data_IF_999273405224
#
_entry.id   IF_999273405224
#
_cell.length_a   1.000
_cell.length_b   1.000
_cell.length_c   1.000
_cell.angle_alpha   90.00
_cell.angle_beta   90.00
_cell.angle_gamma   90.00
#
_symmetry.space_group_name_H-M   'P 1'
#
loop_
_entity.id
_entity.type
_entity.pdbx_description
1 polymer ?
#
# COMPACT_ATOMS: atom_id res chain seq x y z
N UNK A 1 17.35 -2.47 2.25
CA UNK A 1 17.21 -3.69 2.28
C UNK A 1 15.46 -4.07 1.86
N UNK A 2 14.46 -3.69 2.34
CA UNK A 2 13.25 -3.67 2.20
C UNK A 2 12.66 -3.59 0.95
N UNK A 3 13.44 -3.36 -0.34
CA UNK A 3 12.43 -3.38 -1.82
C UNK A 3 11.92 -4.65 -1.89
N UNK A 4 13.13 -5.40 -2.62
CA UNK A 4 12.31 -6.78 -2.32
C UNK A 4 11.23 -7.38 -1.53
N UNK A 5 11.08 -7.00 -0.14
CA UNK A 5 9.75 -7.48 0.71
C UNK A 5 8.51 -6.85 -0.34
N UNK A 6 8.95 -5.24 -0.85
CA UNK A 6 7.61 -4.74 -1.07
C UNK A 6 7.25 -5.49 -2.36
N UNK A 7 7.88 -5.97 -3.50
CA UNK A 7 7.24 -6.70 -4.69
C UNK A 7 7.10 -8.11 -4.18
N UNK A 8 7.84 -8.53 -3.32
CA UNK A 8 6.99 -10.00 -2.75
C UNK A 8 5.39 -9.85 -2.14
N UNK A 9 5.27 -8.82 -1.26
CA UNK A 9 4.40 -8.51 -0.46
C UNK A 9 2.93 -7.90 -1.48
N UNK A 10 3.34 -6.94 -2.43
CA UNK A 10 2.77 -6.42 -4.07
C UNK A 10 1.97 -8.07 -4.77
N UNK A 11 2.98 -8.68 -4.63
CA UNK A 11 2.41 -10.33 -5.46
C UNK A 11 1.74 -10.93 -4.90
N UNK A 12 1.84 -11.09 -3.58
CA UNK A 12 1.40 -12.07 -2.57
C UNK A 12 -0.46 -11.50 -2.45
N UNK A 13 -0.31 -10.35 -2.14
CA UNK A 13 -1.61 -9.57 -2.13
C UNK A 13 -2.45 -10.08 -3.43
N UNK A 14 -2.00 -9.72 -3.92
CA UNK A 14 -2.42 -10.10 -5.81
C UNK A 14 -2.96 -11.87 -5.68
N UNK A 15 -2.42 -12.32 -5.42
CA UNK A 15 -2.42 -13.84 -5.33
C UNK A 15 -3.66 -14.14 -4.35
N UNK A 16 -3.79 -13.96 -3.28
CA UNK A 16 -4.78 -14.24 -2.36
C UNK A 16 -5.72 -13.70 -2.28
N UNK A 17 -6.35 -12.20 -3.01
CA UNK A 17 -7.36 -12.12 -3.38
C UNK A 17 -8.29 -12.87 -4.30
N UNK A 18 -7.92 -13.79 -5.00
CA UNK A 18 -8.46 -14.71 -5.78
C UNK A 18 -9.48 -16.08 -5.30
N UNK A 19 -8.97 -16.19 -4.21
CA UNK A 19 -9.56 -17.71 -3.27
C UNK A 19 -11.13 -17.62 -2.77
N UNK A 20 -12.14 -16.39 -2.72
CA UNK A 20 -13.66 -16.33 -2.52
C UNK A 20 -14.08 -17.42 -3.07
N UNK A 21 -14.38 -18.51 -2.17
CA UNK A 21 -15.59 -19.64 -2.54
C UNK A 21 -16.76 -18.82 -3.00
N UNK A 22 -17.52 -18.87 -3.67
CA UNK A 22 -18.39 -18.23 -4.64
C UNK A 22 -19.80 -18.36 -4.35
N UNK A 23 -19.55 -19.75 -3.77
CA UNK A 23 -20.90 -21.27 -3.67
C UNK A 23 -21.83 -20.50 -2.11
N UNK A 24 -20.70 -19.59 -1.61
CA UNK A 24 -20.86 -19.95 -0.06
C UNK A 24 -22.07 -18.46 -0.22
N UNK A 25 -22.17 -17.63 -0.59
CA UNK A 25 -22.90 -16.35 -1.01
C UNK A 25 -23.86 -16.57 -1.84
N UNK A 26 -24.22 -17.41 -2.62
CA UNK A 26 -25.25 -17.85 -3.75
C UNK A 26 -26.24 -18.34 -2.63
N UNK A 27 -26.17 -18.93 -1.94
CA UNK A 27 -27.46 -19.02 -0.58
C UNK A 27 -28.20 -17.89 0.13
N UNK A 28 -26.93 -16.74 0.28
CA UNK A 28 -28.04 -15.32 0.53
C UNK A 28 -28.34 -15.38 1.84
N UNK A 29 -27.29 -16.23 2.53
CA UNK A 29 -27.75 -16.41 3.85
C UNK A 29 -25.74 -15.83 4.37
N UNK A 30 -25.74 -14.65 5.54
CA UNK A 30 -24.21 -14.23 5.86
C UNK A 30 -24.31 -15.57 6.77
N UNK A 31 -22.72 -16.05 6.63
CA UNK A 31 -22.66 -17.06 7.38
C UNK A 31 -21.85 -15.99 8.77
N UNK A 32 -22.15 -16.48 10.15
CA UNK A 32 -21.64 -15.81 11.13
C UNK A 32 -20.04 -15.57 11.13
N UNK A 33 -19.29 -16.32 10.36
CA UNK A 33 -17.89 -16.36 9.86
C UNK A 33 -17.80 -14.72 8.58
N UNK A 34 -18.36 -14.98 7.92
CA UNK A 34 -18.85 -13.65 7.34
C UNK A 34 -18.71 -12.27 8.16
N UNK A 35 -19.81 -12.69 8.92
CA UNK A 35 -20.19 -11.36 9.58
C UNK A 35 -19.57 -10.86 10.17
N UNK A 36 -18.43 -11.81 11.30
CA UNK A 36 -17.41 -11.64 11.96
C UNK A 36 -15.86 -11.04 11.34
N UNK A 37 -15.83 -11.66 10.12
CA UNK A 37 -14.54 -10.96 9.16
C UNK A 37 -14.87 -9.87 8.85
N UNK A 38 -15.91 -9.59 8.35
CA UNK A 38 -16.54 -8.02 7.99
C UNK A 38 -16.02 -7.24 9.01
N UNK A 39 -16.76 -7.52 10.62
CA UNK A 39 -16.25 -6.50 11.58
C UNK A 39 -14.45 -6.52 11.51
N UNK A 40 -14.13 -7.51 11.61
CA UNK A 40 -12.30 -7.66 11.62
C UNK A 40 -12.33 -6.74 11.32
N UNK A 41 -12.47 -7.14 9.63
CA UNK A 41 -11.68 -6.22 8.11
C UNK A 41 -12.18 -4.75 8.76
N UNK A 42 -13.05 -4.22 9.41
CA UNK A 42 -13.80 -2.81 9.28
C UNK A 42 -12.36 -2.00 10.40
N UNK A 43 -11.92 -2.96 11.49
CA UNK A 43 -11.25 -2.66 12.29
C UNK A 43 -9.99 -2.33 11.67
N UNK A 44 -9.44 -3.33 11.53
CA UNK A 44 -8.15 -3.88 10.74
C UNK A 44 -7.84 -2.98 9.61
N UNK A 45 -8.82 -2.16 8.74
CA UNK A 45 -8.01 -1.83 7.52
C UNK A 45 -7.72 -0.19 7.82
N UNK A 46 -8.48 0.11 8.83
CA UNK A 46 -8.19 1.80 8.75
C UNK A 46 -6.95 1.60 9.94
N UNK A 47 -6.41 0.55 10.66
CA UNK A 47 -4.89 0.40 11.34
C UNK A 47 -4.09 0.47 10.56
N UNK A 48 -4.09 -0.53 9.57
CA UNK A 48 -3.57 -0.73 8.63
C UNK A 48 -2.76 0.72 7.52
N UNK A 49 -3.72 1.45 7.16
CA UNK A 49 -3.91 2.50 6.17
C UNK A 49 -2.91 3.46 7.38
N UNK A 50 -3.59 3.37 8.71
CA UNK A 50 -2.08 4.29 9.53
C UNK A 50 -0.77 3.83 9.14
N UNK A 51 -1.00 2.90 9.70
CA UNK A 51 0.88 2.11 9.27
C UNK A 51 1.12 2.43 8.14
N UNK A 52 0.51 2.44 7.23
CA UNK A 52 1.58 2.20 5.69
C UNK A 52 1.32 4.05 5.40
N UNK A 53 0.66 4.81 6.02
CA UNK A 53 0.51 6.25 5.83
C UNK A 53 2.64 6.99 6.68
N UNK A 54 2.16 5.94 7.39
CA UNK A 54 3.53 6.19 8.43
C UNK A 54 4.82 5.96 7.67
N UNK A 55 4.80 4.79 7.25
CA UNK A 55 5.77 3.50 7.01
C UNK A 55 6.14 4.80 5.19
N UNK A 56 5.47 5.45 4.44
CA UNK A 56 5.25 6.45 3.60
C UNK A 56 6.15 7.45 3.57
N UNK A 57 5.18 8.24 4.83
CA UNK A 57 6.00 9.62 5.36
C UNK A 57 7.50 9.57 5.85
N UNK A 58 7.85 8.54 6.72
CA UNK A 58 9.12 7.89 6.69
C UNK A 58 10.03 7.72 5.46
N UNK A 59 9.33 7.31 4.45
CA UNK A 59 9.72 6.66 3.33
C UNK A 59 10.19 8.33 2.27
N UNK A 60 9.51 9.00 2.50
CA UNK A 60 9.68 10.36 1.88
C UNK A 60 10.49 10.84 2.38
N UNK A 61 10.57 10.85 4.08
CA UNK A 61 11.70 11.49 4.88
C UNK A 61 13.09 11.33 4.29
N UNK A 62 13.40 9.88 4.41
CA UNK A 62 14.68 9.52 4.04
C UNK A 62 15.04 9.33 2.44
N UNK A 63 14.06 10.02 1.80
CA UNK A 63 14.44 9.70 0.09
C UNK A 63 14.26 8.57 -0.65
N UNK A 64 13.53 7.58 0.32
CA UNK A 64 13.79 6.45 0.01
C UNK A 64 13.29 6.02 -1.14
N UNK A 65 12.22 6.68 -1.25
CA UNK A 65 10.97 6.50 -2.39
C UNK A 65 11.67 7.19 -3.76
N UNK A 66 12.17 8.09 -4.09
CA UNK A 66 13.45 8.33 -4.81
C UNK A 66 12.31 9.63 -5.66
N UNK A 67 11.21 9.99 -5.19
CA UNK A 67 10.42 11.11 -6.02
C UNK A 67 9.12 11.37 -4.83
N UNK A 68 8.62 12.45 -4.31
CA UNK A 68 8.09 13.02 -3.24
C UNK A 68 6.47 12.39 -3.87
N UNK A 69 6.36 12.52 -5.18
CA UNK A 69 5.16 12.23 -6.04
C UNK A 69 4.58 10.68 -5.31
N UNK A 70 5.35 9.81 -5.40
CA UNK A 70 5.30 8.34 -5.28
C UNK A 70 4.56 8.33 -3.98
N UNK A 71 5.44 8.93 -2.49
CA UNK A 71 4.48 8.72 -1.37
C UNK A 71 3.20 8.95 -1.31
N UNK A 72 2.89 10.57 -2.17
CA UNK A 72 1.55 11.25 -1.93
C UNK A 72 0.40 10.02 -2.41
N UNK A 73 0.78 9.61 -3.89
CA UNK A 73 0.45 8.59 -4.65
C UNK A 73 -0.31 7.26 -3.53
N UNK A 74 0.57 6.92 -2.68
CA UNK A 74 0.63 6.15 -1.73
C UNK A 74 -0.26 6.12 -0.83
N UNK A 75 -0.04 7.83 0.02
CA UNK A 75 -0.84 7.87 1.21
C UNK A 75 -2.61 7.88 0.58
N UNK A 76 -2.81 8.49 -0.79
CA UNK A 76 -4.48 8.41 -1.22
C UNK A 76 -4.75 7.19 -1.64
N UNK A 77 -3.75 5.71 -1.67
CA UNK A 77 -4.11 4.43 -2.10
C UNK A 77 -4.14 3.82 -0.97
N UNK A 78 -3.61 4.71 0.51
CA UNK A 78 -3.58 3.68 1.57
C UNK A 78 -5.60 4.14 2.41
N UNK A 79 -5.09 5.70 2.01
CA UNK A 79 -6.55 6.11 3.10
C UNK A 79 -7.89 5.61 2.23
N UNK A 80 -7.31 5.55 0.29
CA UNK A 80 -8.63 4.79 -0.29
C UNK A 80 -8.97 3.24 0.36
N UNK A 81 -7.85 2.44 0.36
CA UNK A 81 -7.86 1.13 1.04
C UNK A 81 -8.42 1.27 2.30
N UNK A 82 -7.69 1.70 3.27
CA UNK A 82 -8.77 1.79 4.41
C UNK A 82 -9.97 1.78 4.76
N UNK A 83 -10.68 2.96 4.18
CA UNK A 83 -11.42 3.33 4.02
C UNK A 83 -12.61 2.27 3.15
N UNK A 84 -12.67 2.16 2.58
CA UNK A 84 -13.45 0.72 2.15
C UNK A 84 -14.36 0.37 2.86
N UNK A 85 -14.09 -0.23 4.13
CA UNK A 85 -14.47 -1.11 4.85
C UNK A 85 -15.34 -0.61 5.81
N UNK A 86 -15.33 0.66 6.26
CA UNK A 86 -16.05 1.79 6.92
C UNK A 86 -17.07 1.72 6.10
N UNK A 87 -16.68 2.35 4.29
CA UNK A 87 -17.84 2.96 3.57
C UNK A 87 -18.70 1.91 3.40
N UNK A 88 -18.84 0.71 2.71
CA UNK A 88 -19.55 -0.51 2.48
C UNK A 88 -20.27 -1.03 3.79
N UNK A 89 -19.78 -0.66 5.24
CA UNK A 89 -20.33 -1.56 6.07
C UNK A 89 -20.97 -0.63 7.20
N UNK A 90 -20.18 0.32 7.84
CA UNK A 90 -20.70 1.32 8.32
C UNK A 90 -21.66 2.39 8.08
N UNK A 91 -21.71 2.77 6.47
CA UNK A 91 -22.38 4.01 5.94
C UNK A 91 -23.56 3.08 5.21
N UNK A 92 -23.07 1.65 4.83
CA UNK A 92 -24.12 1.06 3.80
C UNK A 92 -24.16 1.85 2.83
N UNK A 93 -23.06 2.14 2.17
CA UNK A 93 -23.19 2.73 0.54
C UNK A 93 -22.55 1.40 -0.79
N UNK A 94 -23.66 0.54 -0.83
CA UNK A 94 -23.34 -0.51 -1.57
C UNK A 94 -22.17 -0.40 -2.41
N UNK A 95 -22.14 0.93 -3.48
CA UNK A 95 -21.63 1.00 -4.39
C UNK A 95 -20.35 0.79 -4.56
N UNK A 96 -19.84 1.18 -3.45
CA UNK A 96 -18.48 1.12 -2.66
C UNK A 96 -18.01 -0.05 -2.93
N UNK A 97 -18.29 -1.36 -2.91
CA UNK A 97 -17.57 -2.70 -2.83
C UNK A 97 -17.05 -2.73 -3.88
N UNK A 98 -17.23 -1.99 -4.95
CA UNK A 98 -16.71 -1.99 -6.57
C UNK A 98 -15.06 -1.27 -5.96
N UNK A 99 -15.36 -0.17 -5.32
CA UNK A 99 -13.61 0.40 -4.40
C UNK A 99 -12.81 -0.55 -4.34
N UNK A 100 -13.56 -1.52 -3.68
CA UNK A 100 -11.71 -2.53 -2.78
C UNK A 100 -11.64 -3.53 -3.73
N UNK A 101 -11.79 -3.33 -5.19
CA UNK A 101 -10.88 -4.61 -5.99
C UNK A 101 -9.86 -3.18 -7.01
N UNK A 102 -10.30 -1.79 -7.30
CA UNK A 102 -9.86 -1.12 -7.69
C UNK A 102 -8.34 -0.21 -6.79
N UNK A 103 -8.93 -0.30 -5.26
CA UNK A 103 -8.13 0.22 -3.97
C UNK A 103 -7.08 -0.77 -3.99
N UNK A 104 -7.17 -1.97 -3.97
CA UNK A 104 -6.02 -3.15 -4.26
C UNK A 104 -5.22 -3.41 -5.19
N UNK A 105 -5.79 -2.88 -5.97
CA UNK A 105 -4.93 -2.82 -7.26
C UNK A 105 -3.98 -2.09 -7.48
N UNK A 106 -4.93 -0.34 -7.04
CA UNK A 106 -3.61 0.40 -7.27
C UNK A 106 -2.95 0.75 -6.09
N UNK A 107 -3.16 -0.08 -5.18
CA UNK A 107 -1.99 -0.21 -4.06
C UNK A 107 -0.83 -0.85 -4.47
N UNK A 108 -1.49 -2.30 -4.84
CA UNK A 108 -0.45 -3.48 -5.44
C UNK A 108 0.65 -2.90 -6.33
N UNK A 109 -0.09 -1.74 -7.37
CA UNK A 109 1.11 -1.15 -8.33
C UNK A 109 1.53 0.25 -8.04
N UNK A 110 0.80 0.48 -6.76
CA UNK A 110 1.93 1.66 -5.88
C UNK A 110 3.17 0.74 -5.51
N UNK A 111 2.92 -0.38 -4.83
CA UNK A 111 3.85 -0.97 -3.79
C UNK A 111 5.19 -1.40 -5.45
N UNK A 112 4.64 -2.06 -6.37
CA UNK A 112 5.40 -2.04 -7.26
C UNK A 112 6.27 -0.88 -7.99
N UNK A 113 5.80 0.56 -7.88
CA UNK A 113 6.39 1.79 -8.14
C UNK A 113 7.44 2.10 -7.70
N UNK A 114 6.81 1.39 -6.12
CA UNK A 114 7.89 2.22 -4.90
C UNK A 114 9.53 1.37 -4.81
N UNK A 115 8.86 0.01 -4.83
CA UNK A 115 10.16 -0.85 -5.16
C UNK A 115 11.15 -1.12 -6.26
N UNK A 116 10.49 -0.61 -8.21
CA UNK A 116 11.19 -0.25 -8.93
C UNK A 116 11.87 1.06 -8.92
N UNK A 117 11.21 2.01 -8.18
CA UNK A 117 11.67 3.39 -8.97
C UNK A 117 13.18 4.02 -8.34
N UNK A 118 14.15 4.16 -9.62
CA UNK A 118 14.92 4.42 -8.81
C UNK A 118 15.47 5.67 -8.12
N UNK A 119 16.43 5.05 -7.12
CA UNK A 119 17.05 6.04 -5.64
C UNK A 119 17.93 7.03 -6.75
N UNK A 120 17.73 8.52 -7.08
CA UNK A 120 19.25 9.00 -7.04
C UNK A 120 19.98 9.26 -5.89
N UNK A 121 21.21 8.38 -6.04
CA UNK A 121 22.33 8.18 -5.62
C UNK A 121 22.65 9.47 -5.32
N UNK A 122 23.25 10.27 -4.70
CA UNK A 122 24.06 11.17 -4.54
C UNK A 122 25.57 10.58 -4.83
N UNK A 123 25.68 10.38 -6.23
CA UNK A 123 26.97 10.15 -6.37
C UNK A 123 28.01 11.68 -5.20
N UNK A 124 28.41 11.20 -4.39
CA UNK A 124 29.41 11.47 -3.55
C UNK A 124 30.28 12.07 -4.32
N UNK A 125 30.61 13.23 -5.11
CA UNK A 125 31.47 13.66 -5.91
C UNK A 125 32.69 13.38 -5.45
N UNK A 126 33.26 12.69 -6.17
CA UNK A 126 34.72 12.38 -5.57
C UNK A 126 35.17 13.52 -5.62
N UNK A 127 36.39 13.68 -4.09
CA UNK A 127 37.02 14.69 -4.23
C UNK A 127 37.63 14.87 -5.29
N UNK A 128 37.37 16.26 -6.21
CA UNK A 128 38.63 16.70 -7.61
C UNK A 128 39.81 16.73 -5.94
N UNK A 129 40.68 16.08 -6.53
CA UNK A 129 42.06 15.69 -5.54
C UNK A 129 42.71 16.80 -5.02
N UNK A 130 42.18 17.26 -3.84
CA UNK A 130 43.09 17.74 -3.00
C UNK A 130 44.58 18.49 -3.41
N UNK A 131 44.03 19.52 -4.23
CA UNK A 131 45.74 19.88 -4.97
C UNK A 131 46.54 20.58 -4.37
N UNK A 132 47.75 19.75 -3.30
CA UNK A 132 48.35 20.32 -2.41
C UNK A 132 48.68 21.63 -2.36
N UNK A 133 48.47 22.79 -1.35
CA UNK A 133 48.87 24.02 -1.28
C UNK A 133 50.63 23.79 -1.36
N UNK A 134 50.93 24.90 -2.46
CA UNK A 134 52.46 24.34 -1.93
C UNK A 134 52.57 25.38 -1.08
N UNK A 135 53.98 25.11 -0.17
CA UNK A 135 54.47 25.41 0.97
C UNK A 135 56.10 26.45 0.25
#
# INVERSE_FOLDING_TARGET
>A
MWRPLFCIGGALYLLGSSQHPREALASGLSTPVLTTHLWFATLVYPLFAVAMIGLILMGQRERSLGSPWIGWLGVVGAIAHGSVMCLVFVHDIGWTGLLFPIAAIALSAWFILAGVWPVRRSMASPELGAKPRPG
#
